data_IF_086396886620
#
_entry.id   IF_086396886620
#
_cell.length_a   1.000
_cell.length_b   1.000
_cell.length_c   1.000
_cell.angle_alpha   90.00
_cell.angle_beta   90.00
_cell.angle_gamma   90.00
#
_symmetry.space_group_name_H-M   'P 1'
#
loop_
_entity.id
_entity.type
_entity.pdbx_description
1 polymer ?
#
# COMPACT_ATOMS: atom_id res chain seq x y z
N UNK A 1 2.21 15.41 31.43
CA UNK A 1 2.61 14.35 31.06
C UNK A 1 1.96 15.06 28.82
N UNK A 2 3.05 15.48 28.37
CA UNK A 2 2.11 15.73 27.11
C UNK A 2 1.30 14.32 26.63
N UNK A 3 0.55 14.90 26.50
CA UNK A 3 -0.60 13.98 25.44
C UNK A 3 0.27 13.85 24.00
N UNK A 4 0.95 12.78 23.43
CA UNK A 4 1.40 13.15 21.99
C UNK A 4 0.15 13.04 21.56
N UNK A 5 0.11 14.29 20.69
CA UNK A 5 -0.66 14.49 19.38
C UNK A 5 -0.74 13.37 18.27
N UNK A 6 -2.10 12.77 18.30
CA UNK A 6 -1.88 11.67 17.90
C UNK A 6 -2.90 11.73 16.26
N UNK A 7 -2.17 11.64 15.22
CA UNK A 7 -2.94 12.17 13.85
C UNK A 7 -3.39 10.74 13.04
N UNK A 8 -4.92 10.76 12.76
CA UNK A 8 -4.99 9.71 12.17
C UNK A 8 -5.34 10.16 10.99
N UNK A 9 -4.31 9.57 10.06
CA UNK A 9 -3.99 9.94 8.70
C UNK A 9 -3.94 8.83 8.10
N UNK A 10 -4.07 8.79 6.98
CA UNK A 10 -4.41 6.97 5.48
C UNK A 10 -4.26 7.48 4.20
N UNK A 11 -2.99 7.02 3.84
CA UNK A 11 -2.94 7.60 1.99
C UNK A 11 -3.16 6.24 1.30
N UNK A 12 -4.06 4.99 1.84
CA UNK A 12 -3.77 3.91 1.61
C UNK A 12 -5.67 3.37 1.68
N UNK A 13 -6.53 3.70 0.27
CA UNK A 13 -7.77 3.43 0.59
C UNK A 13 -7.98 3.17 -1.15
N UNK A 14 -9.10 1.68 -1.32
CA UNK A 14 -9.64 1.50 -2.78
C UNK A 14 -10.84 1.98 -2.82
N UNK A 15 -11.52 1.89 -4.03
CA UNK A 15 -12.49 1.97 -4.50
C UNK A 15 -13.36 0.88 -4.96
N UNK A 16 -14.76 0.77 -5.28
CA UNK A 16 -15.65 -0.42 -5.25
C UNK A 16 -15.33 -0.51 -7.63
N UNK A 17 -14.19 0.43 -7.88
CA UNK A 17 -13.89 0.12 -9.11
C UNK A 17 -12.73 -0.75 -9.71
N UNK A 18 -12.04 -1.02 -8.14
CA UNK A 18 -11.04 -2.28 -8.05
C UNK A 18 -11.76 -3.87 -8.62
N UNK A 19 -13.21 -3.42 -8.29
CA UNK A 19 -13.94 -4.99 -8.40
C UNK A 19 -14.45 -6.04 -7.30
N UNK A 20 -13.11 -5.49 -6.33
CA UNK A 20 -13.05 -6.38 -5.09
C UNK A 20 -13.30 -5.37 -3.55
N UNK A 21 -13.28 -3.79 -4.02
CA UNK A 21 -13.79 -3.11 -2.51
C UNK A 21 -15.21 -2.85 -2.54
N UNK A 22 -15.94 -2.36 -1.29
CA UNK A 22 -17.13 -2.34 -1.44
C UNK A 22 -17.73 -0.95 -0.76
N UNK A 23 -18.87 -0.09 -0.90
CA UNK A 23 -19.29 1.18 -0.51
C UNK A 23 -18.25 2.32 -1.91
N UNK A 24 -19.30 3.68 -1.42
CA UNK A 24 -18.89 4.41 -2.21
C UNK A 24 -17.51 5.24 -1.58
N UNK A 25 -16.67 6.25 -2.69
CA UNK A 25 -15.65 7.06 -2.37
C UNK A 25 -16.24 8.10 -0.95
N UNK A 26 -17.51 8.61 -1.35
CA UNK A 26 -18.13 9.77 -0.41
C UNK A 26 -18.20 8.77 1.46
N UNK A 27 -18.69 7.55 1.11
CA UNK A 27 -19.28 6.58 2.12
C UNK A 27 -17.79 6.88 2.96
N UNK A 28 -16.52 6.67 2.80
CA UNK A 28 -15.25 6.57 2.88
C UNK A 28 -14.42 7.72 3.62
N UNK A 29 -15.13 8.74 2.76
CA UNK A 29 -15.15 10.02 3.23
C UNK A 29 -15.77 10.39 4.68
N UNK A 30 -16.62 9.99 4.66
CA UNK A 30 -17.71 10.46 5.80
C UNK A 30 -17.27 9.59 7.23
N UNK A 31 -16.79 8.43 6.86
CA UNK A 31 -16.52 7.16 7.71
C UNK A 31 -15.26 7.78 8.23
N UNK A 32 -14.34 8.40 7.33
CA UNK A 32 -12.98 8.71 7.74
C UNK A 32 -13.40 9.76 8.55
N UNK A 33 -13.98 11.08 8.14
CA UNK A 33 -14.49 12.19 8.97
C UNK A 33 -14.95 11.21 10.38
N UNK A 34 -15.76 10.70 10.81
CA UNK A 34 -16.57 10.02 11.75
C UNK A 34 -15.38 9.31 13.04
N UNK A 35 -14.41 9.25 11.98
CA UNK A 35 -13.69 7.83 12.63
C UNK A 35 -12.09 9.02 13.40
N UNK A 36 -12.23 10.07 12.99
CA UNK A 36 -11.28 11.30 13.79
C UNK A 36 -9.92 11.19 12.33
N UNK A 37 -10.28 10.86 11.50
CA UNK A 37 -9.43 11.06 10.31
C UNK A 37 -9.13 12.38 9.81
N UNK A 38 -7.58 12.74 9.97
CA UNK A 38 -7.05 14.38 9.35
C UNK A 38 -7.04 14.23 7.46
N UNK A 39 -6.32 12.85 7.16
CA UNK A 39 -5.87 12.77 6.26
C UNK A 39 -6.68 11.45 5.49
N UNK A 40 -7.02 11.50 4.63
CA UNK A 40 -7.76 10.21 3.54
C UNK A 40 -7.05 10.53 2.10
N UNK A 41 -6.31 9.05 1.63
CA UNK A 41 -5.87 9.11 0.71
C UNK A 41 -6.33 7.82 -0.24
N UNK A 42 -7.23 8.46 -1.53
CA UNK A 42 -7.52 7.07 -2.26
C UNK A 42 -6.47 6.62 -3.09
N UNK A 43 -5.86 5.38 -3.36
CA UNK A 43 -4.79 4.72 -3.85
C UNK A 43 -5.28 3.65 -4.77
N UNK A 44 -6.56 3.52 -5.58
CA UNK A 44 -7.17 2.63 -5.85
C UNK A 44 -5.72 2.09 -6.98
N UNK A 45 -5.90 0.39 -7.18
CA UNK A 45 -5.26 0.03 -7.97
C UNK A 45 -4.91 1.03 -9.55
N UNK A 46 -4.25 1.04 -10.04
CA UNK A 46 -3.55 1.74 -11.22
C UNK A 46 -4.72 0.39 -12.59
N UNK A 47 -5.30 1.47 -13.53
CA UNK A 47 -5.77 0.77 -14.65
C UNK A 47 -4.20 0.97 -15.84
N UNK A 48 -4.37 -0.20 -15.98
CA UNK A 48 -2.96 -0.40 -16.80
C UNK A 48 -3.53 -0.58 -18.65
N UNK A 49 -2.83 0.44 -19.16
CA UNK A 49 -3.15 0.40 -20.94
C UNK A 49 -2.58 -0.25 -21.44
N UNK A 50 -2.90 -1.91 -21.05
CA UNK A 50 -3.15 -2.79 -22.00
C UNK A 50 -2.86 -2.85 -23.50
N UNK A 51 -2.48 -3.73 -24.11
CA UNK A 51 -2.52 -3.61 -26.04
C UNK A 51 -3.80 -4.66 -26.44
N UNK A 52 -4.19 -5.31 -25.61
CA UNK A 52 -5.05 -6.22 -25.68
C UNK A 52 -6.48 -6.13 -25.17
N UNK A 53 -7.76 -6.56 -25.77
CA UNK A 53 -8.51 -6.30 -24.76
C UNK A 53 -8.90 -6.78 -23.52
N UNK A 54 -8.30 -7.50 -22.73
CA UNK A 54 -7.90 -8.17 -21.55
C UNK A 54 -7.95 -6.90 -20.39
N UNK A 55 -9.05 -7.48 -19.54
CA UNK A 55 -9.81 -6.93 -18.36
C UNK A 55 -9.14 -7.84 -17.10
N UNK A 56 -8.41 -6.46 -16.39
CA UNK A 56 -8.10 -7.45 -15.13
C UNK A 56 -9.28 -7.39 -13.89
N UNK A 57 -9.26 -8.41 -13.10
CA UNK A 57 -9.86 -8.91 -12.46
C UNK A 57 -9.73 -8.52 -11.34
N UNK A 58 -8.84 -7.08 -10.68
CA UNK A 58 -8.60 -6.35 -9.46
C UNK A 58 -8.36 -5.10 -9.55
N UNK A 59 -8.49 -4.33 -10.85
CA UNK A 59 -8.70 -2.91 -10.99
C UNK A 59 -9.64 -2.55 -12.13
N UNK A 60 -9.59 -1.21 -12.04
CA UNK A 60 -10.52 -0.30 -12.90
C UNK A 60 -10.08 -0.52 -14.10
N UNK A 61 -11.31 -0.81 -14.95
CA UNK A 61 -10.88 -0.29 -16.48
C UNK A 61 -10.02 1.01 -16.90
N UNK A 62 -9.29 1.35 -17.23
CA UNK A 62 -8.32 2.37 -18.39
C UNK A 62 -9.58 3.53 -18.56
N UNK A 63 -10.84 3.23 -19.04
CA UNK A 63 -11.68 3.92 -19.55
C UNK A 63 -12.83 4.47 -18.09
N UNK A 64 -12.36 3.88 -17.09
CA UNK A 64 -12.92 4.68 -15.70
C UNK A 64 -12.17 5.49 -14.65
N UNK A 65 -10.86 5.88 -15.47
CA UNK A 65 -9.90 6.52 -14.51
C UNK A 65 -10.29 7.94 -14.55
N UNK A 66 -10.54 8.34 -15.69
CA UNK A 66 -11.25 10.25 -15.46
C UNK A 66 -12.44 10.42 -14.85
N UNK A 67 -13.04 9.09 -14.57
CA UNK A 67 -14.34 9.07 -13.70
C UNK A 67 -13.93 8.85 -12.31
N UNK A 68 -12.82 8.31 -12.40
CA UNK A 68 -12.58 8.12 -10.52
C UNK A 68 -11.49 9.55 -9.97
N UNK A 69 -10.72 10.12 -11.25
CA UNK A 69 -9.94 11.09 -11.00
C UNK A 69 -11.11 12.65 -10.86
N UNK A 70 -12.29 12.37 -11.31
CA UNK A 70 -13.42 13.57 -10.95
C UNK A 70 -13.94 13.32 -9.74
N UNK A 71 -14.37 11.97 -8.93
CA UNK A 71 -14.91 11.91 -8.08
C UNK A 71 -14.47 12.33 -7.09
N UNK A 72 -12.34 11.80 -6.80
CA UNK A 72 -12.16 12.00 -5.87
C UNK A 72 -11.48 13.97 -5.54
N UNK A 73 -11.53 14.41 -6.66
CA UNK A 73 -11.64 16.03 -6.25
C UNK A 73 -12.93 16.78 -6.46
N UNK A 74 -13.97 16.07 -6.39
CA UNK A 74 -15.43 16.75 -6.41
C UNK A 74 -15.77 16.43 -4.72
N UNK A 75 -15.08 15.60 -4.34
CA UNK A 75 -14.80 14.94 -2.90
C UNK A 75 -14.06 15.51 -2.01
N UNK A 76 -12.56 16.45 -2.80
CA UNK A 76 -11.24 16.92 -2.35
C UNK A 76 -12.48 18.64 -1.82
N UNK A 77 -12.74 19.21 -2.76
CA UNK A 77 -13.36 20.09 -2.50
C UNK A 77 -14.30 20.65 -2.05
N UNK A 78 -15.40 19.10 -1.82
CA UNK A 78 -17.00 19.21 -1.18
C UNK A 78 -16.43 19.41 0.43
N UNK A 79 -15.59 18.20 1.00
CA UNK A 79 -14.92 18.15 2.08
C UNK A 79 -13.34 19.30 2.50
N UNK A 80 -13.66 19.82 1.88
CA UNK A 80 -11.83 20.53 2.40
C UNK A 80 -12.05 21.23 3.51
N UNK A 81 -13.33 21.78 4.28
CA UNK A 81 -13.06 22.43 5.73
C UNK A 81 -13.12 21.36 6.51
N UNK A 82 -12.84 19.97 6.24
CA UNK A 82 -13.17 18.71 7.19
C UNK A 82 -12.50 17.83 7.28
N UNK A 83 -11.42 17.58 6.20
CA UNK A 83 -10.87 16.75 6.11
C UNK A 83 -9.55 16.87 4.59
N UNK A 84 -8.47 16.44 4.89
CA UNK A 84 -7.70 16.49 3.61
C UNK A 84 -7.70 15.26 2.61
N UNK A 85 -8.13 15.54 1.62
CA UNK A 85 -8.14 14.23 0.74
C UNK A 85 -7.21 14.34 -0.19
N UNK A 86 -6.74 12.90 -0.85
CA UNK A 86 -5.75 12.71 -1.64
C UNK A 86 -5.31 11.81 -2.76
N UNK A 87 -5.55 12.54 -4.28
CA UNK A 87 -6.14 11.92 -5.02
C UNK A 87 -4.10 10.70 -5.41
N UNK A 88 -4.12 9.36 -5.16
CA UNK A 88 -3.49 8.50 -5.71
C UNK A 88 -3.81 7.62 -6.45
N UNK A 89 -2.65 6.54 -6.76
CA UNK A 89 -2.92 5.08 -7.35
C UNK A 89 -1.95 4.27 -6.39
N UNK A 90 -2.24 2.94 -6.29
CA UNK A 90 -1.57 1.83 -5.92
C UNK A 90 -0.53 0.80 -7.19
N UNK A 91 0.36 1.10 -7.32
CA UNK A 91 0.84 0.74 -8.77
C UNK A 91 1.90 -0.97 -8.23
N UNK A 92 1.80 -1.34 -9.65
CA UNK A 92 2.94 -2.46 -9.75
C UNK A 92 4.17 -2.15 -9.95
N UNK A 93 5.35 -2.74 -10.33
CA UNK A 93 6.39 -2.64 -10.67
C UNK A 93 6.52 -2.78 -12.27
N UNK A 94 5.90 -2.48 -12.90
CA UNK A 94 5.62 -2.68 -14.31
C UNK A 94 6.47 -1.71 -15.48
N UNK A 95 7.79 -1.74 -15.47
CA UNK A 95 8.60 -0.81 -16.16
C UNK A 95 8.11 -0.17 -17.03
N UNK A 96 7.29 -1.10 -18.17
CA UNK A 96 7.06 -0.47 -19.51
C UNK A 96 5.81 0.41 -19.67
N UNK A 97 5.41 0.42 -18.36
CA UNK A 97 4.14 1.40 -17.96
C UNK A 97 4.87 2.86 -17.56
N UNK A 98 6.03 2.92 -16.78
CA UNK A 98 6.27 4.00 -16.25
C UNK A 98 6.55 5.40 -16.75
N UNK A 99 6.71 4.97 -18.64
CA UNK A 99 6.15 6.33 -19.31
C UNK A 99 5.17 7.00 -18.78
N UNK A 100 4.07 6.52 -19.19
CA UNK A 100 2.10 6.36 -19.01
C UNK A 100 2.36 6.74 -17.75
N UNK A 101 2.73 6.45 -16.46
CA UNK A 101 2.15 7.04 -15.20
C UNK A 101 2.87 8.34 -14.85
N UNK A 102 3.99 8.33 -15.60
CA UNK A 102 4.56 10.29 -15.25
C UNK A 102 3.47 10.79 -16.26
N UNK A 103 3.21 10.83 -17.45
CA UNK A 103 2.20 11.35 -18.14
C UNK A 103 0.81 11.59 -17.67
N UNK A 104 0.01 10.64 -16.79
CA UNK A 104 -1.14 10.24 -16.41
C UNK A 104 -0.97 11.13 -14.67
N UNK A 105 0.54 11.40 -14.22
CA UNK A 105 0.76 12.39 -12.90
C UNK A 105 0.33 13.55 -13.67
N UNK A 106 0.88 14.12 -14.85
CA UNK A 106 0.77 15.77 -15.04
C UNK A 106 -0.40 16.07 -15.55
N UNK A 107 -1.54 14.93 -16.56
CA UNK A 107 -2.22 15.49 -17.49
C UNK A 107 -3.79 15.27 -16.29
N UNK A 108 -3.52 14.64 -15.25
CA UNK A 108 -4.48 13.98 -14.60
C UNK A 108 -4.67 14.45 -13.07
N UNK A 109 -2.96 15.30 -12.84
CA UNK A 109 -2.99 15.62 -11.52
C UNK A 109 -2.80 14.76 -10.28
N UNK A 110 -2.59 13.23 -10.62
CA UNK A 110 -2.44 12.17 -9.77
C UNK A 110 -1.01 12.84 -8.24
N UNK A 111 -1.55 12.99 -7.28
CA UNK A 111 -0.61 13.63 -6.32
C UNK A 111 0.32 12.61 -5.98
N UNK A 112 -0.17 11.29 -5.76
CA UNK A 112 1.12 10.24 -5.12
C UNK A 112 0.10 8.76 -6.04
N UNK A 113 1.62 8.51 -6.14
CA UNK A 113 1.79 6.78 -6.33
C UNK A 113 2.48 6.11 -5.26
N UNK A 114 2.13 4.96 -5.06
CA UNK A 114 2.58 3.51 -3.70
C UNK A 114 3.13 2.85 -4.92
N UNK A 115 4.13 2.04 -4.59
CA UNK A 115 4.27 0.57 -4.90
C UNK A 115 4.21 -0.67 -4.30
N UNK A 116 3.17 -0.96 -4.63
CA UNK A 116 2.25 -2.15 -4.14
C UNK A 116 1.80 -3.60 -5.41
N UNK A 117 4.19 -3.76 -4.89
CA UNK A 117 3.96 -4.87 -6.11
C UNK A 117 3.13 -6.30 -5.53
N UNK A 118 1.98 -6.83 -6.77
CA UNK A 118 0.99 -8.18 -6.52
C UNK A 118 1.63 -9.00 -7.31
N UNK A 119 2.32 -8.95 -8.67
CA UNK A 119 2.79 -9.63 -9.76
C UNK A 119 3.74 -9.43 -10.01
N UNK A 120 4.19 -10.33 -10.92
CA UNK A 120 5.55 -10.81 -11.23
C UNK A 120 5.53 -10.04 -12.56
N UNK A 121 4.95 -10.06 -13.24
CA UNK A 121 4.84 -9.61 -14.72
C UNK A 121 3.71 -9.13 -15.04
N UNK A 122 3.20 -8.10 -16.04
CA UNK A 122 1.66 -7.36 -16.02
C UNK A 122 0.89 -8.87 -16.41
N UNK A 123 -0.15 -8.41 -15.41
CA UNK A 123 -1.21 -9.23 -15.53
C UNK A 123 -2.31 -9.48 -17.27
N UNK A 124 -1.77 -8.59 -17.93
CA UNK A 124 -2.14 -9.19 -19.12
C UNK A 124 -1.42 -10.70 -19.77
N UNK A 125 0.26 -10.61 -19.55
CA UNK A 125 0.53 -11.39 -19.35
C UNK A 125 0.49 -13.10 -18.31
N UNK A 126 -0.61 -12.77 -17.76
CA UNK A 126 -0.80 -13.97 -16.77
C UNK A 126 0.40 -14.01 -15.73
N UNK A 127 0.61 -13.04 -14.79
CA UNK A 127 1.31 -12.77 -13.90
C UNK A 127 1.44 -13.37 -13.06
N UNK A 128 2.11 -13.90 -12.11
CA UNK A 128 2.31 -14.57 -10.77
C UNK A 128 1.81 -13.59 -9.89
N UNK A 129 0.58 -14.12 -8.93
CA UNK A 129 0.32 -12.65 -7.51
C UNK A 129 1.54 -13.53 -6.82
N UNK A 130 2.41 -12.68 -5.95
CA UNK A 130 3.61 -12.64 -5.20
C UNK A 130 3.13 -13.08 -3.90
N UNK A 131 1.75 -12.96 -3.60
CA UNK A 131 1.04 -13.08 -2.12
C UNK A 131 0.97 -14.72 -2.04
N UNK A 132 1.38 -15.39 -3.45
CA UNK A 132 1.41 -17.08 -3.48
C UNK A 132 2.71 -17.28 -3.58
N UNK A 133 4.02 -16.81 -3.05
CA UNK A 133 4.91 -17.36 -3.15
C UNK A 133 5.36 -18.49 -2.33
N UNK A 134 6.10 -19.65 -2.27
CA UNK A 134 5.90 -21.03 -2.24
C UNK A 134 7.43 -21.18 -1.57
N UNK A 135 7.95 -20.50 -2.81
CA UNK A 135 9.76 -21.13 -3.05
C UNK A 135 10.87 -19.62 -3.01
N UNK A 136 11.83 -20.10 -2.77
CA UNK A 136 13.18 -18.85 -2.94
C UNK A 136 12.92 -18.71 -4.12
N UNK A 137 12.91 -18.89 -5.34
CA UNK A 137 12.77 -18.22 -6.55
C UNK A 137 11.81 -17.42 -6.71
N UNK A 138 10.46 -17.25 -6.05
CA UNK A 138 9.93 -16.89 -6.02
C UNK A 138 9.88 -15.43 -5.35
N UNK A 139 10.39 -15.23 -4.47
CA UNK A 139 10.65 -14.54 -2.91
C UNK A 139 12.03 -13.69 -4.03
N UNK A 140 12.88 -14.34 -4.76
CA UNK A 140 13.59 -13.29 -5.18
C UNK A 140 13.69 -12.62 -6.28
N UNK A 141 12.55 -13.43 -6.91
CA UNK A 141 11.82 -12.50 -7.93
C UNK A 141 11.07 -11.28 -7.87
N UNK A 142 10.15 -11.22 -6.35
CA UNK A 142 9.52 -10.42 -5.53
C UNK A 142 10.85 -9.48 -5.13
N UNK A 143 11.89 -9.51 -4.64
CA UNK A 143 12.80 -8.57 -4.21
C UNK A 143 13.39 -7.50 -5.39
N UNK A 144 13.99 -8.70 -6.67
CA UNK A 144 14.16 -7.88 -7.69
C UNK A 144 13.22 -7.28 -8.33
N UNK A 145 11.95 -7.59 -8.58
CA UNK A 145 11.30 -6.66 -9.06
C UNK A 145 10.76 -5.42 -8.16
N UNK A 146 10.56 -5.51 -6.84
CA UNK A 146 10.17 -4.59 -5.61
C UNK A 146 11.78 -3.20 -5.86
N UNK A 147 12.70 -4.04 -5.53
CA UNK A 147 13.35 -3.24 -5.63
C UNK A 147 13.62 -2.22 -6.79
N UNK A 148 13.92 -2.63 -7.94
CA UNK A 148 13.80 -2.07 -9.50
C UNK A 148 12.72 -1.18 -9.50
N UNK A 149 11.09 -1.33 -8.94
CA UNK A 149 10.33 -0.62 -9.06
C UNK A 149 10.86 0.65 -7.81
N UNK A 150 10.92 0.51 -6.85
CA UNK A 150 11.72 1.36 -5.89
C UNK A 150 12.50 2.72 -6.60
N UNK A 151 13.50 2.04 -7.17
CA UNK A 151 14.94 3.04 -8.33
C UNK A 151 14.41 3.62 -8.93
N UNK A 152 12.89 3.52 -9.53
CA UNK A 152 12.21 4.17 -10.82
C UNK A 152 12.03 5.98 -10.55
N UNK A 153 12.07 6.27 -9.09
CA UNK A 153 11.98 7.33 -8.21
C UNK A 153 10.00 7.78 -8.80
N UNK A 154 9.45 6.86 -8.94
CA UNK A 154 7.89 7.15 -8.98
C UNK A 154 6.87 7.02 -7.85
N UNK A 155 7.40 6.37 -6.72
CA UNK A 155 6.59 6.01 -5.68
C UNK A 155 7.21 6.74 -4.57
N UNK A 156 5.89 6.68 -3.39
CA UNK A 156 6.26 7.80 -2.14
C UNK A 156 6.83 6.76 -1.13
N UNK A 157 6.13 5.67 -0.96
CA UNK A 157 6.21 4.02 -0.27
C UNK A 157 6.27 3.24 -0.57
N UNK A 158 6.68 2.53 0.18
CA UNK A 158 6.21 0.66 -0.28
C UNK A 158 5.23 0.90 0.61
N UNK A 159 4.35 0.08 -0.63
CA UNK A 159 2.76 -0.72 0.41
C UNK A 159 3.29 -2.32 0.79
N UNK A 160 2.59 -2.93 1.79
CA UNK A 160 3.06 -4.00 2.10
C UNK A 160 3.90 -4.90 1.86
N UNK A 161 4.99 -4.41 2.35
CA UNK A 161 6.61 -4.80 1.74
C UNK A 161 6.80 -6.23 2.29
N UNK A 162 6.12 -7.11 2.67
CA UNK A 162 6.45 -8.47 2.88
C UNK A 162 5.54 -9.49 2.66
N UNK A 163 4.65 -8.59 1.74
CA UNK A 163 3.33 -9.45 0.78
C UNK A 163 3.91 -10.71 0.58
N UNK A 164 5.10 -10.91 0.02
CA UNK A 164 5.15 -12.51 -0.26
C UNK A 164 5.89 -13.18 0.46
N UNK A 165 5.89 -13.01 1.77
CA UNK A 165 5.40 -13.88 3.12
C UNK A 165 4.15 -14.77 3.29
N UNK A 166 3.38 -13.61 2.82
CA UNK A 166 2.00 -14.00 2.63
C UNK A 166 1.13 -15.96 2.53
N UNK A 167 2.10 -16.37 1.63
CA UNK A 167 1.98 -18.18 1.53
C UNK A 167 3.07 -18.72 1.83
N UNK A 168 4.32 -17.87 2.35
CA UNK A 168 5.15 -18.39 2.65
C UNK A 168 5.38 -19.36 3.49
N UNK A 169 6.13 -20.40 3.50
CA UNK A 169 5.63 -21.83 4.87
C UNK A 169 6.31 -21.45 6.03
N UNK A 170 7.59 -20.35 6.04
CA UNK A 170 8.48 -20.43 7.64
C UNK A 170 9.22 -18.84 7.16
N UNK A 171 9.77 -18.40 8.00
CA UNK A 171 10.76 -17.34 7.88
C UNK A 171 12.07 -18.36 8.18
N UNK A 172 12.48 -18.78 6.98
CA UNK A 172 13.66 -19.17 7.11
C UNK A 172 14.93 -18.11 6.47
N UNK A 173 16.27 -18.24 6.12
CA UNK A 173 16.83 -17.66 5.55
C UNK A 173 16.91 -16.98 4.28
N UNK A 174 16.30 -17.78 3.71
CA UNK A 174 15.96 -16.48 2.08
C UNK A 174 14.70 -15.65 2.81
N UNK A 175 13.59 -15.67 3.38
CA UNK A 175 12.44 -14.99 4.07
C UNK A 175 13.72 -14.08 4.55
N UNK A 176 14.43 -14.49 5.48
CA UNK A 176 15.46 -13.27 6.13
C UNK A 176 16.06 -12.66 5.09
N UNK A 177 17.24 -13.11 4.21
CA UNK A 177 17.62 -12.44 3.11
C UNK A 177 16.94 -11.14 2.29
N UNK A 178 15.87 -11.56 2.22
CA UNK A 178 14.60 -10.88 0.97
C UNK A 178 14.40 -9.68 2.17
N UNK A 179 14.06 -9.87 3.52
CA UNK A 179 13.61 -8.67 3.88
C UNK A 179 14.32 -7.79 4.54
N UNK A 180 15.75 -8.26 4.58
CA UNK A 180 16.74 -7.29 4.68
C UNK A 180 17.72 -6.68 3.74
N UNK A 181 17.76 -7.38 2.58
CA UNK A 181 17.42 -6.53 1.34
C UNK A 181 16.44 -5.63 0.63
N UNK A 182 15.03 -5.92 0.68
CA UNK A 182 14.16 -4.79 0.85
C UNK A 182 14.32 -3.75 1.99
N UNK A 183 14.68 -3.40 2.86
CA UNK A 183 14.91 -2.58 4.11
C UNK A 183 16.00 -2.02 3.54
N UNK A 184 17.36 -2.41 3.44
CA UNK A 184 18.17 -1.98 2.87
C UNK A 184 17.97 -1.03 1.48
N UNK A 185 17.98 -1.25 0.66
CA UNK A 185 17.12 -0.71 -0.49
C UNK A 185 16.23 0.56 -0.15
N UNK A 186 15.08 0.33 0.45
CA UNK A 186 14.14 1.28 1.14
C UNK A 186 14.91 2.48 2.20
N UNK A 187 15.82 2.10 2.79
CA UNK A 187 16.46 3.07 3.90
C UNK A 187 17.75 3.49 2.38
N UNK A 188 18.41 3.01 1.62
CA UNK A 188 19.35 3.37 0.86
C UNK A 188 18.54 4.97 -0.28
N UNK A 189 17.04 4.74 -0.53
CA UNK A 189 16.30 5.19 -1.40
C UNK A 189 15.39 6.31 -0.46
N UNK A 190 16.11 6.23 0.85
CA UNK A 190 15.16 7.25 1.51
C UNK A 190 13.67 7.50 1.32
N UNK A 191 12.90 5.70 1.44
CA UNK A 191 11.73 5.21 1.15
C UNK A 191 10.97 4.71 2.55
N UNK A 192 10.13 4.88 2.77
CA UNK A 192 9.15 4.59 3.93
C UNK A 192 8.39 3.12 3.50
N UNK A 193 8.10 2.26 4.96
CA UNK A 193 8.00 1.07 4.40
C UNK A 193 6.36 0.96 5.16
N UNK A 194 5.63 0.57 4.48
CA UNK A 194 4.12 0.65 4.89
C UNK A 194 3.78 -0.58 6.15
N UNK A 195 3.20 -0.33 7.47
CA UNK A 195 2.85 -1.24 8.42
C UNK A 195 1.26 -1.38 8.01
N UNK A 196 0.51 -2.36 7.04
CA UNK A 196 -0.67 -2.44 6.63
C UNK A 196 -1.31 -2.96 7.25
N UNK A 197 -2.31 -2.33 7.79
CA UNK A 197 -3.48 -2.90 8.68
C UNK A 197 -4.30 -3.91 8.34
N UNK A 198 -4.40 -4.20 6.86
CA UNK A 198 -5.09 -5.31 6.24
C UNK A 198 -4.55 -6.48 6.51
N UNK A 199 -3.36 -6.67 5.94
CA UNK A 199 -2.03 -7.79 6.04
C UNK A 199 -2.35 -7.88 7.70
N UNK A 200 -2.26 -7.18 8.76
CA UNK A 200 -2.20 -7.38 10.36
C UNK A 200 -3.42 -8.12 10.43
N UNK A 201 -4.84 -7.53 10.16
CA UNK A 201 -5.93 -8.23 10.42
C UNK A 201 -6.20 -9.72 10.12
N UNK A 202 -5.45 -9.71 8.92
CA UNK A 202 -5.47 -11.16 8.24
C UNK A 202 -4.90 -12.17 9.13
N UNK A 203 -3.88 -11.53 9.47
CA UNK A 203 -3.10 -12.32 9.92
C UNK A 203 -3.62 -13.10 11.96
N UNK A 204 -4.57 -12.01 11.49
CA UNK A 204 -5.46 -12.11 13.19
C UNK A 204 -6.53 -13.13 13.10
N UNK A 205 -7.09 -13.59 11.71
CA UNK A 205 -7.73 -14.28 11.39
C UNK A 205 -7.51 -15.60 11.63
N UNK A 206 -8.35 -16.79 11.56
CA UNK A 206 -8.07 -18.18 11.46
C UNK A 206 -7.42 -18.66 10.09
N UNK A 207 -7.34 -18.10 9.03
CA UNK A 207 -7.20 -18.35 7.79
C UNK A 207 -5.87 -19.10 7.40
N UNK A 208 -4.88 -18.28 8.46
CA UNK A 208 -3.24 -18.87 8.02
C UNK A 208 -2.69 -20.18 8.55
N UNK A 209 -3.55 -21.28 8.69
CA UNK A 209 -2.44 -22.39 8.68
C UNK A 209 -1.71 -23.18 8.07
N UNK A 210 -0.46 -22.65 8.37
CA UNK A 210 0.67 -23.48 7.65
C UNK A 210 1.13 -22.06 7.14
N UNK A 211 1.04 -20.86 6.91
CA UNK A 211 1.82 -19.55 6.68
C UNK A 211 2.26 -18.62 7.21
N UNK A 212 2.94 -17.83 6.94
CA UNK A 212 3.42 -16.59 7.37
C UNK A 212 2.71 -15.55 7.79
N UNK A 213 1.49 -15.12 6.85
CA UNK A 213 1.21 -14.30 6.75
C UNK A 213 1.95 -13.06 6.26
N UNK A 214 0.88 -11.79 6.28
CA UNK A 214 2.22 -9.95 6.32
C UNK A 214 1.91 -9.30 7.30
N UNK A 215 2.27 -8.17 7.23
CA UNK A 215 2.69 -7.27 8.06
C UNK A 215 3.14 -8.50 9.28
N UNK A 216 4.12 -9.08 9.12
CA UNK A 216 5.27 -10.18 9.91
C UNK A 216 5.97 -8.67 11.19
N UNK A 217 5.88 -9.66 12.60
CA UNK A 217 6.89 -9.18 13.26
C UNK A 217 8.05 -9.25 12.70
N UNK A 218 8.94 -10.07 12.32
CA UNK A 218 9.82 -10.16 11.96
C UNK A 218 10.65 -9.65 10.95
N UNK A 219 9.65 -8.80 9.72
CA UNK A 219 9.99 -8.35 9.13
C UNK A 219 10.55 -7.10 9.67
N UNK A 220 9.38 -6.62 10.67
CA UNK A 220 9.22 -5.12 11.20
C UNK A 220 10.59 -5.29 12.26
N UNK A 221 10.76 -6.21 12.96
CA UNK A 221 12.42 -6.13 13.58
C UNK A 221 13.54 -6.19 12.66
N UNK A 222 13.66 -6.65 11.27
CA UNK A 222 14.72 -6.08 10.72
C UNK A 222 14.71 -5.14 10.33
N UNK A 223 13.36 -4.22 9.91
CA UNK A 223 13.48 -2.62 9.39
C UNK A 223 13.92 -2.24 10.54
N UNK A 224 13.31 -2.31 11.87
CA UNK A 224 14.25 -1.87 13.08
C UNK A 224 15.58 -1.38 12.67
N UNK A 225 16.24 -2.76 12.99
CA UNK A 225 18.08 -3.19 12.75
C UNK A 225 18.32 -2.00 11.62
N UNK A 226 17.39 -2.28 10.94
CA UNK A 226 17.96 -1.41 9.78
C UNK A 226 17.89 -0.06 9.29
N UNK A 227 17.05 0.77 10.35
CA UNK A 227 16.89 1.73 10.69
C UNK A 227 15.63 3.09 9.74
N UNK A 228 14.72 1.79 9.12
CA UNK A 228 13.73 2.08 8.33
C UNK A 228 12.71 3.47 8.93
N UNK A 229 12.00 4.16 7.98
CA UNK A 229 10.75 4.70 8.15
C UNK A 229 9.70 3.96 8.04
N UNK A 230 8.36 4.12 8.93
CA UNK A 230 7.58 3.31 8.86
C UNK A 230 6.65 4.66 8.26
N UNK A 231 5.41 4.34 7.63
CA UNK A 231 4.08 4.84 7.40
C UNK A 231 2.74 3.89 7.70
N UNK A 232 1.68 3.95 7.98
CA UNK A 232 0.88 3.04 8.28
C UNK A 232 -0.50 3.40 7.51
N UNK A 233 -0.52 2.43 6.72
CA UNK A 233 -1.37 2.05 5.42
C UNK A 233 -2.84 1.24 5.79
N UNK A 234 -4.04 1.70 5.90
CA UNK A 234 -5.43 0.73 6.16
C UNK A 234 -5.31 0.14 5.47
N UNK A 235 -5.50 0.01 4.21
CA UNK A 235 -5.36 -0.78 2.67
C UNK A 235 -7.26 -0.89 2.73
N UNK A 236 -7.97 0.00 3.12
CA UNK A 236 -9.35 -0.35 3.28
C UNK A 236 -10.31 -0.52 1.68
N UNK A 237 -10.29 -1.86 1.86
CA UNK A 237 -11.61 -2.09 0.84
C UNK A 237 -13.23 -2.48 1.15
N UNK A 238 -12.99 -1.74 2.37
CA UNK A 238 -14.78 -1.13 2.82
C UNK A 238 -14.88 0.22 3.69
N UNK A 239 -15.51 1.01 3.97
CA UNK A 239 -15.68 2.08 4.41
C UNK A 239 -15.80 1.70 6.36
N UNK A 240 -15.79 0.06 6.51
CA UNK A 240 -15.74 -0.04 7.88
C UNK A 240 -14.43 0.20 8.33
N UNK A 241 -13.36 -0.46 7.55
CA UNK A 241 -12.36 -0.98 7.74
C UNK A 241 -11.57 0.28 8.23
N UNK A 242 -11.94 1.90 7.95
CA UNK A 242 -11.19 2.88 8.83
C UNK A 242 -11.70 3.00 10.00
N UNK A 243 -13.02 2.25 10.69
CA UNK A 243 -12.81 2.27 12.16
C UNK A 243 -11.91 1.46 12.63
N UNK A 244 -10.52 1.73 12.75
CA UNK A 244 -9.21 0.82 13.11
C UNK A 244 -8.59 1.97 14.02
N UNK A 245 -8.93 2.75 14.94
CA UNK A 245 -8.17 3.53 15.62
C UNK A 245 -7.46 3.27 16.19
N UNK A 246 -7.80 2.40 17.19
CA UNK A 246 -7.22 1.76 18.53
C UNK A 246 -6.24 0.39 17.74
N UNK A 247 -6.48 0.28 16.86
CA UNK A 247 -5.62 -0.48 15.85
C UNK A 247 -4.16 0.18 15.76
N UNK A 248 -4.29 1.20 15.03
CA UNK A 248 -3.48 2.21 14.39
C UNK A 248 -3.19 2.69 15.62
N UNK A 249 -3.14 3.29 16.47
CA UNK A 249 -2.24 3.43 18.30
C UNK A 249 -1.54 2.34 18.62
N UNK A 250 -2.04 1.29 18.66
CA UNK A 250 -1.15 0.16 18.85
C UNK A 250 -0.03 0.22 18.06
N UNK A 251 -0.45 -0.34 16.51
CA UNK A 251 1.13 -0.07 15.68
C UNK A 251 1.64 1.16 15.97
N UNK A 252 1.45 2.15 16.08
CA UNK A 252 2.24 3.18 16.45
C UNK A 252 3.08 3.05 17.42
N UNK A 253 2.54 2.37 18.65
CA UNK A 253 3.26 2.31 19.53
C UNK A 253 3.91 1.17 19.99
N UNK A 254 3.59 0.29 19.16
CA UNK A 254 4.60 -1.20 18.86
C UNK A 254 5.76 -0.37 17.84
N UNK A 255 5.76 0.04 16.98
CA UNK A 255 6.67 0.41 15.62
C UNK A 255 7.67 1.50 16.75
N UNK A 256 7.06 2.77 16.90
CA UNK A 256 7.72 3.43 17.84
C UNK A 256 8.67 2.40 19.36
N UNK A 257 8.17 1.98 19.85
CA UNK A 257 8.82 0.62 20.83
C UNK A 257 9.88 -0.27 20.04
N UNK A 258 9.75 -0.32 19.02
CA UNK A 258 11.02 -0.91 18.48
C UNK A 258 12.03 0.01 17.65
N UNK A 259 11.99 1.73 18.07
CA UNK A 259 12.78 2.31 17.70
C UNK A 259 12.45 3.09 15.95
N UNK A 260 11.33 3.02 15.29
CA UNK A 260 11.15 3.27 14.29
C UNK A 260 10.38 4.19 13.85
N UNK A 261 10.97 5.28 13.18
CA UNK A 261 10.23 6.70 13.13
C UNK A 261 8.94 5.97 12.28
N UNK A 262 7.38 6.50 12.91
CA UNK A 262 5.96 6.58 12.58
C UNK A 262 6.12 7.75 11.72
N UNK A 263 6.51 7.95 10.10
CA UNK A 263 5.38 8.82 10.04
C UNK A 263 4.12 9.80 10.02
N UNK A 264 4.00 10.81 9.98
CA UNK A 264 2.38 11.15 10.09
C UNK A 264 1.56 12.12 8.73
N UNK A 265 3.01 12.54 7.93
CA UNK A 265 2.31 12.43 6.72
C UNK A 265 3.45 12.26 5.57
N UNK A 266 3.21 12.68 4.31
CA UNK A 266 4.10 12.21 3.33
C UNK A 266 4.59 13.18 3.14
N UNK A 267 5.07 14.67 3.85
CA UNK A 267 5.57 15.45 3.41
C UNK A 267 6.60 15.52 4.30
N UNK A 268 7.01 14.24 5.74
CA UNK A 268 7.91 14.37 5.76
C UNK A 268 8.92 13.53 5.54
#
# INVERSE_FOLDING_TARGET
MNSEHFRMVNYHSHTPRCLHATGTEEEYVRRAIRAGYEILGFADHTPWPYKSDFVASMRMRLSELDGYVQTVRALKDAYADRIRIHLGLECEAFPEFYPWLREIREEKGIEYFILGNHYDTNDERNGTYFGRCTSARQVRRYVEATVAGLESGLFVYLAHPDLFLMSYPRFDEEAKRACRELCEAALRLDMPLEYNMLGLSRQMGDHLRGCMGYTTREFWEIAAETGNRAIIGVDAHSPKQLDCADGIRKAQKLLRGMGIHVMETLDE
#
